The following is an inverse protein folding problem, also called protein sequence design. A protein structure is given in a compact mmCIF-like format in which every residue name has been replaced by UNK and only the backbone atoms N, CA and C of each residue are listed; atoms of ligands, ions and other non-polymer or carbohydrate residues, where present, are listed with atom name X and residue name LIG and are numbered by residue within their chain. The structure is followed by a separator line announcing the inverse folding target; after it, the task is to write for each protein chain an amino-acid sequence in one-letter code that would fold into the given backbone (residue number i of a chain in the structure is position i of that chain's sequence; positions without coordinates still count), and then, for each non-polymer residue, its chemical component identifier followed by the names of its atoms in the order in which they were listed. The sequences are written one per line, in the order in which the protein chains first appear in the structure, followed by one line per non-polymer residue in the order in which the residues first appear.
data_IF_881730314869
#
_entry.id   IF_881730314869
#
_cell.length_a   1.000
_cell.length_b   1.000
_cell.length_c   1.000
_cell.angle_alpha   90.00
_cell.angle_beta   90.00
_cell.angle_gamma   90.00
#
_symmetry.space_group_name_H-M   'P 1'
#
loop_
_entity.id
_entity.type
_entity.pdbx_description
1 polymer ?
#
# COMPACT_ATOMS: atom_id res chain seq x y z
N UNK A 1 -60.40 42.72 20.51
CA UNK A 1 -59.24 42.46 19.38
C UNK A 1 -58.17 42.07 20.29
N UNK A 2 -57.54 42.07 21.39
CA UNK A 2 -56.84 41.07 22.02
C UNK A 2 -57.10 40.02 22.30
N UNK A 3 -58.17 39.17 22.45
CA UNK A 3 -58.34 37.43 22.97
C UNK A 3 -58.24 36.71 21.21
N UNK A 4 -58.92 37.29 20.46
CA UNK A 4 -58.73 36.86 19.24
C UNK A 4 -57.04 36.52 18.77
N UNK A 5 -56.38 37.45 18.72
CA UNK A 5 -54.79 37.02 18.91
C UNK A 5 -54.29 35.93 19.79
N UNK A 6 -54.57 35.95 20.89
CA UNK A 6 -53.71 35.41 21.94
C UNK A 6 -54.04 33.42 21.28
N UNK A 7 -55.37 33.93 20.75
CA UNK A 7 -56.26 31.92 20.48
C UNK A 7 -54.74 31.88 18.93
N UNK A 8 -54.78 32.34 17.98
CA UNK A 8 -53.92 32.19 16.87
C UNK A 8 -52.47 32.05 17.27
N UNK A 9 -52.00 32.85 18.38
CA UNK A 9 -50.59 32.75 18.82
C UNK A 9 -49.92 31.46 19.30
N UNK A 10 -50.81 30.90 20.32
CA UNK A 10 -50.80 29.45 21.20
C UNK A 10 -50.35 28.77 19.86
N UNK A 11 -51.37 27.98 19.22
CA UNK A 11 -50.49 27.00 18.65
C UNK A 11 -49.93 27.10 17.68
N UNK A 12 -49.24 28.35 16.74
CA UNK A 12 -48.03 28.55 16.40
C UNK A 12 -46.86 28.63 17.28
N UNK A 13 -46.96 29.09 18.60
CA UNK A 13 -45.78 29.16 19.70
C UNK A 13 -45.59 27.15 19.70
N UNK A 14 -46.67 26.46 20.09
CA UNK A 14 -46.31 24.68 20.24
C UNK A 14 -45.65 24.04 18.89
N UNK A 15 -45.96 24.58 17.38
CA UNK A 15 -45.43 23.94 16.36
C UNK A 15 -44.01 24.40 16.63
N UNK A 16 -43.60 25.18 16.81
CA UNK A 16 -42.62 25.98 16.38
C UNK A 16 -41.11 25.75 17.64
N UNK A 17 -42.29 25.49 18.83
CA UNK A 17 -41.63 24.54 19.91
C UNK A 17 -40.97 23.31 19.54
N UNK A 18 -42.56 22.87 18.70
CA UNK A 18 -41.55 20.97 18.36
C UNK A 18 -40.54 20.83 17.21
N UNK A 19 -40.63 21.99 16.38
CA UNK A 19 -39.76 21.98 15.30
C UNK A 19 -38.60 22.52 16.27
N UNK A 20 -38.71 23.68 16.83
CA UNK A 20 -37.56 24.16 17.76
C UNK A 20 -37.06 22.28 18.56
N UNK A 21 -37.73 21.59 19.15
CA UNK A 21 -37.02 20.39 19.75
C UNK A 21 -36.98 19.35 19.01
N UNK A 22 -37.34 19.03 17.99
CA UNK A 22 -37.19 17.96 16.60
C UNK A 22 -35.60 19.07 15.82
N UNK A 23 -35.58 20.12 16.02
CA UNK A 23 -34.17 20.34 15.54
C UNK A 23 -32.87 20.59 16.55
N UNK A 24 -33.39 20.44 17.98
CA UNK A 24 -32.53 20.36 18.71
C UNK A 24 -32.39 18.86 19.19
N UNK A 25 -32.92 17.89 18.75
CA UNK A 25 -32.75 16.72 18.92
C UNK A 25 -31.89 16.23 17.54
N UNK A 26 -31.86 16.54 16.77
CA UNK A 26 -31.20 16.32 15.22
C UNK A 26 -30.09 16.79 15.48
N UNK A 27 -29.66 17.83 16.22
CA UNK A 27 -28.87 18.91 16.15
C UNK A 27 -27.79 18.46 17.43
N UNK A 28 -28.42 17.60 18.21
CA UNK A 28 -27.97 16.99 19.30
C UNK A 28 -27.46 16.02 19.43
N UNK A 29 -27.98 14.96 18.57
CA UNK A 29 -26.56 14.01 18.35
C UNK A 29 -25.85 14.58 17.42
N UNK A 30 -25.52 15.42 17.02
CA UNK A 30 -24.22 16.32 16.25
C UNK A 30 -23.12 16.17 17.29
N UNK A 31 -23.14 15.49 18.47
CA UNK A 31 -22.01 15.54 19.77
C UNK A 31 -21.26 14.68 18.98
N UNK A 32 -19.99 15.54 18.64
CA UNK A 32 -18.54 15.55 18.28
C UNK A 32 -18.08 14.15 17.64
N UNK A 33 -18.09 14.21 15.81
CA UNK A 33 -17.15 13.25 15.44
C UNK A 33 -16.27 14.37 15.71
N UNK A 34 -15.60 13.89 17.29
CA UNK A 34 -14.02 14.09 17.69
C UNK A 34 -13.27 13.69 15.77
N UNK A 35 -12.96 14.30 15.39
CA UNK A 35 -11.92 14.81 14.06
C UNK A 35 -10.85 13.64 14.09
N UNK A 36 -11.04 12.58 13.73
CA UNK A 36 -10.16 11.51 13.94
C UNK A 36 -8.73 11.82 12.62
N UNK A 37 -7.75 12.80 13.76
CA UNK A 37 -6.52 13.23 13.50
C UNK A 37 -5.89 11.89 12.96
N UNK A 38 -5.42 12.33 11.80
CA UNK A 38 -4.18 11.01 11.48
C UNK A 38 -2.43 11.08 11.63
N UNK A 39 -2.24 9.82 11.84
CA UNK A 39 -0.65 10.35 11.58
C UNK A 39 -0.06 9.76 10.39
N UNK A 40 1.14 9.68 9.78
CA UNK A 40 1.78 9.35 8.05
C UNK A 40 3.30 9.45 8.64
N UNK A 41 3.72 8.37 8.02
CA UNK A 41 5.12 8.34 7.81
C UNK A 41 5.85 7.54 6.99
N UNK A 42 6.37 7.47 5.57
CA UNK A 42 6.34 6.80 4.87
C UNK A 42 7.43 7.27 3.83
N UNK A 43 7.27 6.77 2.64
CA UNK A 43 8.10 6.85 1.37
C UNK A 43 8.45 6.00 0.36
N UNK A 44 8.51 5.92 -0.78
CA UNK A 44 9.07 4.71 -1.42
C UNK A 44 10.12 5.50 -2.71
N UNK A 45 10.20 4.77 -3.80
CA UNK A 45 10.82 4.46 -4.88
C UNK A 45 10.52 3.18 -5.77
N UNK A 46 9.81 3.50 -6.88
CA UNK A 46 9.40 1.85 -7.58
C UNK A 46 9.74 2.52 -8.49
N UNK A 47 10.98 2.23 -8.39
CA UNK A 47 12.09 2.15 -9.52
C UNK A 47 12.54 0.95 -9.83
N UNK A 48 12.67 0.61 -11.42
CA UNK A 48 13.47 -0.15 -11.87
C UNK A 48 15.01 -0.17 -11.66
N UNK A 49 15.51 -1.50 -11.39
CA UNK A 49 16.95 -1.51 -10.89
C UNK A 49 17.51 -1.49 -12.50
N UNK A 50 18.67 0.14 -12.56
CA UNK A 50 19.23 0.63 -13.62
C UNK A 50 20.19 -0.38 -14.00
N UNK A 51 19.99 -1.41 -14.64
CA UNK A 51 21.26 -2.24 -15.01
C UNK A 51 22.55 -0.91 -15.53
N UNK A 52 23.55 -0.50 -14.41
CA UNK A 52 24.46 -0.12 -14.96
C UNK A 52 25.19 -0.66 -16.58
N UNK A 53 24.85 -0.73 -17.42
CA UNK A 53 25.53 -1.37 -18.64
C UNK A 53 26.95 -0.94 -18.61
N UNK A 54 27.89 -1.65 -18.34
CA UNK A 54 29.11 -1.63 -18.55
C UNK A 54 29.50 -1.92 -20.26
N UNK A 55 29.93 -0.63 -21.21
CA UNK A 55 29.80 -1.31 -22.94
C UNK A 55 31.29 -2.29 -22.80
N UNK A 56 30.72 -3.16 -23.60
CA UNK A 56 32.17 -4.60 -23.29
C UNK A 56 33.07 -3.24 -24.31
N UNK A 57 34.46 -3.95 -23.17
CA UNK A 57 35.49 -3.02 -23.60
C UNK A 57 36.37 -3.83 -24.78
N UNK A 58 36.35 -2.97 -25.99
CA UNK A 58 36.09 -3.59 -26.84
C UNK A 58 38.06 -3.40 -27.16
N UNK A 59 38.66 -4.79 -26.32
CA UNK A 59 40.19 -4.53 -26.65
C UNK A 59 40.39 -5.11 -27.88
N UNK A 60 41.02 -4.40 -28.83
CA UNK A 60 41.57 -4.47 -29.97
C UNK A 60 43.26 -5.33 -29.68
N UNK A 61 42.79 -6.16 -30.01
CA UNK A 61 43.92 -7.01 -30.04
C UNK A 61 44.43 -7.50 -31.66
N UNK A 62 45.44 -6.27 -32.01
CA UNK A 62 45.96 -6.66 -33.25
C UNK A 62 46.27 -7.87 -33.28
N UNK A 63 46.39 -8.61 -34.71
CA UNK A 63 46.81 -9.99 -34.87
C UNK A 63 47.97 -9.38 -35.89
N UNK A 64 49.46 -9.73 -36.22
CA UNK A 64 50.25 -9.48 -36.81
C UNK A 64 50.38 -10.97 -37.26
N UNK A 65 50.65 -10.42 -38.99
CA UNK A 65 51.22 -11.46 -40.47
C UNK A 65 49.98 -12.49 -40.67
N UNK A 66 49.75 -12.46 -41.90
CA UNK A 66 50.94 -12.33 -42.97
C UNK A 66 50.67 -12.96 -43.93
N UNK A 67 50.18 -13.37 -45.28
CA UNK A 67 49.67 -14.79 -46.07
C UNK A 67 49.01 -14.14 -47.23
N UNK A 68 49.39 -14.08 -48.24
CA UNK A 68 49.51 -13.71 -49.90
C UNK A 68 49.62 -15.25 -50.27
N UNK A 69 47.79 -15.55 -50.63
CA UNK A 69 48.14 -16.48 -52.23
C UNK A 69 46.58 -16.56 -52.68
N UNK A 70 46.47 -16.31 -53.92
CA UNK A 70 45.40 -15.84 -54.97
C UNK A 70 45.09 -17.31 -55.31
N UNK A 71 43.48 -17.34 -55.48
CA UNK A 71 43.00 -18.70 -56.28
C UNK A 71 41.78 -19.46 -56.05
N UNK A 72 40.81 -19.34 -57.34
CA UNK A 72 40.06 -20.96 -57.30
C UNK A 72 38.50 -20.40 -56.50
N UNK A 73 37.84 -20.70 -57.50
CA UNK A 73 36.03 -20.64 -57.08
C UNK A 73 35.82 -22.11 -56.38
N UNK A 74 34.85 -21.73 -55.99
CA UNK A 74 33.58 -23.42 -55.99
C UNK A 74 32.46 -22.82 -55.29
N UNK A 75 31.19 -22.75 -56.82
CA UNK A 75 30.01 -22.56 -56.69
C UNK A 75 29.17 -23.44 -56.14
N UNK A 76 28.05 -23.30 -55.13
CA UNK A 76 27.77 -24.50 -54.79
C UNK A 76 26.51 -24.15 -55.82
N UNK A 77 25.77 -25.48 -56.81
CA UNK A 77 24.32 -24.67 -57.18
C UNK A 77 23.06 -25.36 -56.28
N UNK A 78 22.57 -24.48 -56.42
CA UNK A 78 21.02 -24.58 -56.27
C UNK A 78 20.37 -25.36 -56.97
N UNK A 79 19.95 -26.95 -57.09
CA UNK A 79 19.74 -27.51 -57.38
C UNK A 79 18.26 -28.14 -56.63
N UNK A 80 17.07 -27.56 -57.33
CA UNK A 80 15.81 -27.90 -56.67
C UNK A 80 15.28 -28.35 -57.69
N UNK A 81 14.57 -29.55 -58.04
CA UNK A 81 14.17 -30.61 -58.63
C UNK A 81 12.41 -30.01 -58.43
N UNK A 82 11.59 -29.43 -58.88
CA UNK A 82 10.04 -29.40 -58.81
C UNK A 82 9.55 -30.78 -59.24
N UNK A 83 9.41 -31.43 -58.37
CA UNK A 83 8.37 -32.70 -59.48
C UNK A 83 7.52 -33.73 -58.41
N UNK A 84 6.03 -33.89 -58.32
CA UNK A 84 5.70 -35.11 -57.58
C UNK A 84 4.58 -34.56 -56.75
N UNK A 85 3.39 -34.54 -57.12
CA UNK A 85 1.99 -35.11 -55.91
C UNK A 85 1.52 -34.02 -54.66
N UNK A 86 0.31 -33.27 -55.10
CA UNK A 86 -0.95 -33.71 -54.53
C UNK A 86 -0.90 -32.77 -52.77
N UNK A 87 -1.21 -31.86 -52.89
CA UNK A 87 -2.14 -31.56 -51.68
C UNK A 87 -1.23 -30.57 -50.39
N UNK A 88 -1.59 -29.21 -50.04
CA UNK A 88 -1.46 -28.63 -49.17
C UNK A 88 0.34 -28.22 -48.63
N UNK A 89 1.01 -28.35 -49.60
CA UNK A 89 2.80 -28.61 -49.05
C UNK A 89 3.42 -27.91 -49.22
N UNK A 90 2.96 -27.01 -50.15
CA UNK A 90 4.14 -25.62 -50.32
C UNK A 90 4.77 -24.58 -50.26
N UNK A 91 5.78 -23.62 -49.90
CA UNK A 91 6.33 -23.27 -49.13
C UNK A 91 5.27 -21.76 -48.17
N UNK A 92 4.05 -21.76 -48.60
CA UNK A 92 2.98 -21.83 -48.18
C UNK A 92 2.59 -22.38 -47.00
N UNK A 93 2.54 -23.75 -46.95
CA UNK A 93 2.14 -24.37 -45.83
C UNK A 93 3.28 -24.10 -44.79
N UNK A 94 4.51 -23.83 -45.37
CA UNK A 94 5.40 -23.96 -44.33
C UNK A 94 5.31 -22.48 -43.43
N UNK A 95 4.88 -21.26 -44.24
CA UNK A 95 4.89 -19.92 -43.79
C UNK A 95 3.60 -19.76 -43.20
N UNK A 96 2.66 -21.04 -43.16
CA UNK A 96 1.39 -20.76 -42.42
C UNK A 96 1.36 -21.53 -41.17
N UNK A 97 2.27 -22.65 -41.42
CA UNK A 97 2.55 -23.29 -40.05
C UNK A 97 4.02 -22.83 -39.05
N UNK A 98 4.74 -21.65 -39.85
CA UNK A 98 5.47 -20.72 -38.82
C UNK A 98 4.27 -19.70 -38.05
N UNK A 99 3.65 -18.99 -38.92
CA UNK A 99 2.96 -18.14 -38.81
C UNK A 99 1.50 -18.48 -37.46
N UNK A 100 0.90 -19.87 -37.68
CA UNK A 100 0.77 -20.34 -36.53
C UNK A 100 1.40 -21.03 -35.44
N UNK A 101 2.21 -21.14 -35.61
CA UNK A 101 3.31 -21.82 -34.56
C UNK A 101 3.77 -20.41 -33.59
N UNK A 102 4.16 -19.35 -34.48
CA UNK A 102 4.57 -18.54 -33.93
C UNK A 102 3.45 -17.70 -33.09
N UNK A 103 1.95 -17.50 -33.49
CA UNK A 103 1.04 -17.26 -33.12
C UNK A 103 0.56 -18.28 -31.28
N UNK A 104 0.81 -19.04 -31.60
CA UNK A 104 0.22 -20.44 -30.86
C UNK A 104 1.73 -19.69 -29.56
N UNK A 105 2.84 -19.77 -30.24
CA UNK A 105 3.81 -19.39 -28.46
C UNK A 105 3.84 -17.77 -28.24
N UNK A 106 3.45 -17.14 -29.13
CA UNK A 106 2.78 -15.63 -28.37
C UNK A 106 1.53 -16.14 -27.72
N UNK A 107 0.40 -16.70 -27.91
CA UNK A 107 -0.82 -17.15 -26.66
C UNK A 107 -0.21 -17.75 -25.91
N UNK A 108 0.43 -18.38 -25.90
CA UNK A 108 0.86 -19.29 -25.32
C UNK A 108 1.97 -18.47 -23.67
N UNK A 109 2.54 -17.75 -24.51
CA UNK A 109 3.66 -17.04 -23.91
C UNK A 109 2.48 -15.57 -23.21
N UNK A 110 1.96 -15.69 -23.43
CA UNK A 110 0.45 -14.55 -22.94
C UNK A 110 0.10 -15.25 -22.07
N UNK A 111 -0.39 -15.97 -22.04
CA UNK A 111 -1.21 -16.90 -20.80
C UNK A 111 -0.37 -17.71 -19.95
N UNK A 112 1.06 -17.99 -20.13
CA UNK A 112 1.38 -18.76 -18.90
C UNK A 112 2.42 -17.64 -18.98
N UNK A 113 2.09 -17.13 -17.26
CA UNK A 113 2.91 -16.37 -16.92
C UNK A 113 4.04 -16.79 -16.41
N UNK A 114 5.23 -17.51 -17.15
CA UNK A 114 6.36 -18.47 -16.47
C UNK A 114 7.58 -17.48 -16.99
N UNK A 115 8.22 -17.18 -16.02
CA UNK A 115 9.89 -16.48 -16.10
C UNK A 115 10.42 -17.12 -17.24
N UNK A 116 10.87 -17.12 -18.57
CA UNK A 116 11.34 -17.42 -19.31
C UNK A 116 12.48 -16.00 -19.87
N UNK A 117 13.70 -16.48 -19.12
CA UNK A 117 15.20 -15.69 -19.63
C UNK A 117 15.33 -15.63 -20.73
N UNK A 118 15.21 -14.79 -21.96
CA UNK A 118 14.83 -14.39 -23.12
C UNK A 118 15.86 -13.07 -23.19
N UNK A 119 16.91 -13.37 -24.15
CA UNK A 119 17.36 -12.03 -24.93
C UNK A 119 16.36 -11.21 -25.50
N UNK A 120 16.34 -9.77 -24.63
CA UNK A 120 15.58 -8.63 -24.98
C UNK A 120 15.55 -7.81 -24.02
N UNK A 121 16.00 -6.53 -24.89
CA UNK A 121 16.25 -5.19 -23.78
C UNK A 121 15.22 -4.70 -23.55
N UNK A 122 13.84 -5.33 -22.84
CA UNK A 122 13.34 -4.60 -21.99
C UNK A 122 13.09 -4.32 -20.99
N UNK A 123 12.78 -3.06 -19.71
CA UNK A 123 12.81 -3.15 -18.72
C UNK A 123 12.37 -4.34 -17.86
N UNK A 124 13.54 -4.79 -17.25
CA UNK A 124 13.04 -6.18 -16.07
C UNK A 124 11.54 -5.85 -15.32
N UNK A 125 10.38 -6.37 -15.41
CA UNK A 125 9.53 -6.21 -14.41
C UNK A 125 8.81 -7.12 -13.43
N UNK A 126 9.60 -7.23 -12.52
CA UNK A 126 10.09 -8.05 -11.57
C UNK A 126 8.57 -8.35 -10.58
N UNK A 127 8.08 -9.36 -9.79
CA UNK A 127 6.81 -9.20 -9.27
C UNK A 127 6.91 -8.59 -7.75
N UNK A 128 6.42 -7.92 -7.83
CA UNK A 128 5.96 -6.90 -6.36
C UNK A 128 5.46 -7.54 -5.25
N UNK A 129 5.12 -7.48 -4.21
CA UNK A 129 4.56 -7.65 -3.34
C UNK A 129 3.90 -6.98 -2.77
N UNK A 130 2.70 -6.75 -2.83
CA UNK A 130 2.20 -5.47 -1.85
C UNK A 130 1.06 -5.85 -0.52
N UNK A 131 1.70 -5.60 0.95
CA UNK A 131 1.36 -5.93 1.96
C UNK A 131 0.52 -5.01 2.93
N UNK A 132 -0.65 -5.10 3.43
CA UNK A 132 -1.53 -4.21 4.47
C UNK A 132 -2.04 -4.68 5.51
N UNK A 133 -1.17 -4.80 6.88
CA UNK A 133 -1.31 -4.94 8.27
C UNK A 133 -2.30 -4.08 9.40
N UNK A 134 -3.32 -3.96 9.19
CA UNK A 134 -4.01 -3.02 10.31
C UNK A 134 -4.02 -3.81 11.75
N UNK A 135 -3.93 -3.19 12.25
CA UNK A 135 -3.90 -3.60 14.19
C UNK A 135 -4.72 -2.27 14.74
N UNK A 136 -6.03 -2.83 15.46
CA UNK A 136 -6.63 -1.71 16.46
C UNK A 136 -5.94 -2.53 17.96
N UNK A 137 -5.54 -1.53 18.12
CA UNK A 137 -5.40 -1.47 20.23
C UNK A 137 -6.26 -0.83 21.20
N UNK A 138 -5.97 -1.23 21.91
CA UNK A 138 -6.67 -0.72 22.94
C UNK A 138 -5.80 0.54 23.59
N UNK A 139 -6.93 1.78 23.81
CA UNK A 139 -6.40 3.18 24.04
C UNK A 139 -5.04 3.01 25.24
N UNK A 140 -5.32 2.26 26.04
CA UNK A 140 -4.05 2.46 27.03
C UNK A 140 -2.94 2.19 26.34
N UNK A 141 -2.52 1.89 25.07
CA UNK A 141 -1.67 1.57 24.43
C UNK A 141 -1.20 2.76 23.92
N UNK A 142 -1.61 4.24 24.88
CA UNK A 142 -0.90 5.64 24.68
C UNK A 142 0.61 5.80 24.16
N UNK A 143 1.26 4.87 24.73
CA UNK A 143 3.02 4.86 24.78
C UNK A 143 3.66 4.46 22.87
N UNK A 144 2.14 3.91 22.30
CA UNK A 144 2.52 3.57 20.38
C UNK A 144 2.35 4.51 19.74
N UNK A 145 1.21 5.57 20.24
CA UNK A 145 1.13 7.38 19.55
C UNK A 145 2.37 7.73 20.00
N UNK A 146 2.95 7.90 21.50
CA UNK A 146 4.28 8.41 21.63
C UNK A 146 5.37 7.86 20.70
N UNK A 147 5.68 6.82 20.60
CA UNK A 147 6.24 6.12 19.61
C UNK A 147 6.51 6.15 18.36
N UNK A 148 5.38 6.49 17.53
CA UNK A 148 4.63 6.84 16.04
C UNK A 148 5.47 7.79 16.04
N UNK A 149 4.96 9.13 16.96
CA UNK A 149 5.19 10.55 16.77
C UNK A 149 6.82 10.68 16.72
N UNK A 150 7.17 10.29 17.70
CA UNK A 150 8.84 10.02 17.51
C UNK A 150 9.55 9.90 16.33
N UNK A 151 8.99 8.56 16.45
CA UNK A 151 9.76 8.10 15.19
C UNK A 151 9.45 9.17 13.84
N UNK A 152 7.92 9.32 13.32
CA UNK A 152 7.93 10.48 12.59
C UNK A 152 8.29 11.57 12.15
N UNK A 153 9.04 11.90 13.30
CA UNK A 153 10.00 13.57 13.82
C UNK A 153 11.38 13.20 13.76
N UNK A 154 11.34 11.67 13.39
CA UNK A 154 12.94 11.81 13.84
C UNK A 154 13.68 11.55 12.46
N UNK A 155 13.09 10.14 11.87
CA UNK A 155 12.89 9.20 10.55
C UNK A 155 13.46 10.75 9.30
N UNK A 156 14.82 9.78 8.77
CA UNK A 156 14.84 9.99 7.57
C UNK A 156 14.17 8.89 6.48
N UNK A 157 13.22 9.66 6.06
CA UNK A 157 11.83 8.78 5.02
C UNK A 157 12.21 9.20 3.09
N UNK A 158 13.61 9.82 3.37
CA UNK A 158 13.98 10.37 2.16
C UNK A 158 14.90 8.79 1.36
N UNK A 159 15.84 8.22 2.04
CA UNK A 159 16.62 6.86 2.13
C UNK A 159 15.82 5.89 1.58
N UNK A 160 16.75 4.62 1.74
CA UNK A 160 16.13 3.21 1.74
C UNK A 160 16.24 2.70 3.17
N UNK A 161 17.18 2.97 3.13
CA UNK A 161 17.73 2.68 4.91
C UNK A 161 17.11 3.52 5.77
N UNK A 162 16.37 4.84 5.98
CA UNK A 162 15.65 5.48 6.55
C UNK A 162 14.45 4.69 6.76
N UNK A 163 14.05 4.62 5.54
CA UNK A 163 12.59 3.63 5.41
C UNK A 163 12.48 2.37 6.08
N UNK A 164 13.30 1.20 5.89
CA UNK A 164 13.64 0.37 6.80
C UNK A 164 13.88 0.27 8.05
N UNK A 165 14.32 1.93 8.56
CA UNK A 165 14.47 1.79 10.13
C UNK A 165 12.71 2.26 10.65
N UNK A 166 12.40 2.64 9.94
CA UNK A 166 10.99 2.96 9.82
C UNK A 166 10.10 1.86 10.24
N UNK A 167 10.56 1.13 9.16
CA UNK A 167 9.94 -0.45 8.79
C UNK A 167 10.00 -1.12 10.31
N UNK A 168 11.38 -1.27 10.46
CA UNK A 168 11.64 -2.16 11.93
C UNK A 168 11.23 -1.24 13.27
N UNK A 169 11.70 -0.20 13.42
CA UNK A 169 10.99 0.52 14.47
C UNK A 169 9.52 0.50 14.90
N UNK A 170 8.52 0.56 13.77
CA UNK A 170 7.01 1.10 14.36
C UNK A 170 6.72 -0.96 14.05
N UNK A 171 7.22 -1.71 13.54
CA UNK A 171 7.17 -2.95 13.77
C UNK A 171 7.75 -3.11 15.48
N UNK A 172 8.55 -2.84 15.06
CA UNK A 172 8.86 -3.49 16.53
C UNK A 172 7.99 -2.62 17.96
N UNK A 173 7.97 -1.21 17.82
CA UNK A 173 6.95 -0.38 19.05
C UNK A 173 5.35 -1.36 18.91
N UNK A 174 5.02 -1.70 17.89
CA UNK A 174 3.88 -2.86 18.19
C UNK A 174 4.01 -4.19 18.80
N UNK A 175 4.70 -4.93 18.60
CA UNK A 175 5.67 -6.11 19.11
C UNK A 175 5.95 -5.61 20.54
N UNK A 176 5.97 -4.82 21.08
CA UNK A 176 6.32 -4.48 22.66
C UNK A 176 4.92 -4.37 23.51
N UNK A 177 4.30 -4.59 22.84
CA UNK A 177 2.67 -4.20 23.48
C UNK A 177 1.48 -5.39 22.77
N UNK A 178 1.75 -6.85 22.88
CA UNK A 178 0.72 -7.48 22.35
C UNK A 178 0.07 -7.39 23.06
N UNK A 179 -0.76 -6.70 24.75
CA UNK A 179 -1.34 -7.39 25.69
C UNK A 179 -2.42 -5.99 24.78
N UNK A 180 -2.27 -4.97 24.01
CA UNK A 180 -2.80 -3.81 23.84
C UNK A 180 -3.82 -4.72 22.45
N UNK A 181 -3.30 -5.71 21.93
CA UNK A 181 -4.04 -6.00 20.71
C UNK A 181 -5.64 -6.53 21.12
N UNK A 182 -6.72 -5.77 19.99
CA UNK A 182 -8.08 -6.34 20.23
C UNK A 182 -8.38 -6.69 18.59
N UNK A 183 -8.43 -6.10 17.78
CA UNK A 183 -8.43 -6.06 16.17
C UNK A 183 -6.91 -6.00 15.47
N UNK A 184 -7.56 -7.11 14.59
CA UNK A 184 -6.40 -7.22 13.69
C UNK A 184 -6.95 -7.48 12.17
N UNK A 185 -6.13 -7.01 11.11
CA UNK A 185 -6.40 -7.70 9.80
C UNK A 185 -5.55 -7.86 8.94
N UNK A 186 -4.88 -8.85 7.75
CA UNK A 186 -3.81 -8.53 7.35
C UNK A 186 -3.99 -8.73 5.72
N UNK A 187 -3.43 -8.54 4.91
CA UNK A 187 -3.79 -8.80 3.65
C UNK A 187 -2.37 -8.59 2.33
N UNK A 188 -2.08 -9.08 1.73
CA UNK A 188 -1.40 -9.04 0.75
C UNK A 188 -0.98 -9.90 -0.27
N UNK A 189 -1.47 -8.73 -1.37
CA UNK A 189 -1.46 -8.89 -3.04
C UNK A 189 -0.25 -9.16 -3.79
N UNK A 190 -0.21 -9.80 -5.00
CA UNK A 190 1.10 -9.62 -5.86
C UNK A 190 0.56 -8.59 -7.11
N UNK A 191 1.63 -7.99 -7.47
CA UNK A 191 1.61 -7.10 -8.83
C UNK A 191 2.67 -7.28 -9.72
N UNK A 192 2.60 -6.31 -10.41
CA UNK A 192 4.21 -5.95 -11.40
C UNK A 192 4.85 -4.84 -10.83
N UNK A 193 5.85 -4.61 -11.07
CA UNK A 193 6.70 -3.35 -10.95
C UNK A 193 5.54 -2.22 -11.43
N UNK A 194 5.83 -2.40 -12.68
CA UNK A 194 4.81 -1.31 -13.07
C UNK A 194 3.74 -0.91 -13.01
N UNK A 195 2.88 -1.92 -11.79
CA UNK A 195 1.63 -1.46 -11.83
C UNK A 195 1.81 -1.00 -9.81
N UNK A 196 2.35 -1.56 -9.36
CA UNK A 196 2.87 -1.56 -8.15
C UNK A 196 2.63 -0.35 -7.51
N UNK A 197 3.44 1.00 -7.74
CA UNK A 197 3.35 2.36 -7.43
C UNK A 197 2.10 2.90 -7.38
N UNK A 198 0.82 2.39 -8.66
CA UNK A 198 -0.59 2.34 -8.55
C UNK A 198 -1.43 2.25 -7.32
N UNK A 199 -1.07 0.65 -7.44
CA UNK A 199 -2.16 -0.39 -6.29
C UNK A 199 -1.19 0.27 -4.73
N UNK A 200 -0.14 0.35 -4.84
CA UNK A 200 0.30 1.15 -3.02
C UNK A 200 -0.36 2.30 -2.62
N UNK A 201 -0.28 3.25 -3.89
CA UNK A 201 -1.05 4.38 -3.64
C UNK A 201 -2.31 4.76 -3.49
N UNK A 202 -3.03 3.78 -3.92
CA UNK A 202 -4.52 2.88 -4.16
C UNK A 202 -4.87 2.80 -2.77
N UNK A 203 -4.27 1.89 -1.98
CA UNK A 203 -3.85 1.65 -0.81
C UNK A 203 -3.64 2.65 0.32
N UNK A 204 -2.71 3.25 0.03
CA UNK A 204 -2.71 4.35 0.59
C UNK A 204 -3.44 5.73 1.21
N UNK A 205 -3.93 6.25 -0.33
CA UNK A 205 -5.17 6.75 -0.15
C UNK A 205 -6.47 6.40 0.43
N UNK A 206 -6.47 5.28 0.15
CA UNK A 206 -7.70 4.86 1.30
C UNK A 206 -7.96 4.67 2.36
N UNK A 207 -6.61 4.31 3.30
CA UNK A 207 -6.07 4.37 4.34
C UNK A 207 -6.34 6.04 4.72
N UNK A 208 -5.75 7.00 4.13
CA UNK A 208 -5.78 8.54 4.42
C UNK A 208 -7.10 9.08 4.24
N UNK A 209 -8.08 8.19 3.62
CA UNK A 209 -9.10 9.37 3.24
C UNK A 209 -10.24 9.00 4.75
N UNK A 210 -9.75 8.13 5.53
CA UNK A 210 -10.33 8.08 6.88
C UNK A 210 -10.14 9.29 7.94
N UNK A 211 -9.17 9.76 7.35
CA UNK A 211 -8.57 10.87 8.30
C UNK A 211 -9.54 12.05 7.88
N UNK A 212 -9.84 12.44 9.31
CA UNK A 212 -10.46 14.10 9.26
C UNK A 212 -9.59 15.14 8.67
N UNK A 213 -8.08 15.49 9.27
CA UNK A 213 -7.07 15.87 9.23
C UNK A 213 -5.63 15.12 9.22
N UNK A 214 -4.99 15.63 8.29
CA UNK A 214 -3.43 14.60 8.57
C UNK A 214 -2.70 15.73 9.41
N UNK A 215 -2.69 15.46 10.51
CA UNK A 215 -2.27 16.46 11.81
C UNK A 215 -0.55 16.34 12.09
N UNK A 216 0.26 15.35 11.28
CA UNK A 216 1.80 14.19 11.56
C UNK A 216 2.25 13.63 10.08
N UNK A 217 2.74 14.30 9.44
CA UNK A 217 2.91 13.88 8.32
C UNK A 217 4.48 13.83 8.37
N UNK A 218 5.35 12.67 7.54
CA UNK A 218 6.69 12.76 7.28
C UNK A 218 6.59 11.59 5.99
N UNK A 219 6.81 12.16 4.93
CA UNK A 219 7.20 11.42 3.68
C UNK A 219 7.96 12.07 2.77
N UNK A 220 9.46 11.23 2.46
CA UNK A 220 10.44 11.88 1.50
C UNK A 220 11.03 13.08 1.97
N UNK A 221 11.34 12.93 2.89
CA UNK A 221 11.72 13.38 4.22
C UNK A 221 10.98 15.15 3.91
N UNK A 222 9.59 15.39 3.50
CA UNK A 222 9.02 16.59 3.67
C UNK A 222 8.29 16.26 5.06
N UNK A 223 8.32 16.46 5.90
CA UNK A 223 7.86 16.56 7.63
C UNK A 223 6.90 17.90 7.46
N UNK A 224 5.69 17.35 7.80
CA UNK A 224 4.40 18.44 8.17
C UNK A 224 3.78 18.26 9.74
N UNK A 225 3.54 19.43 10.17
CA UNK A 225 3.03 19.30 10.97
C UNK A 225 1.92 20.59 11.37
N UNK A 226 0.80 20.15 11.56
CA UNK A 226 -0.21 20.91 11.66
C UNK A 226 -0.02 21.84 13.14
N UNK A 227 -0.31 22.97 13.61
CA UNK A 227 -0.15 23.13 14.86
C UNK A 227 -1.27 22.37 15.81
N UNK A 228 -0.77 22.01 17.08
CA UNK A 228 -1.97 21.35 17.70
C UNK A 228 -2.69 22.41 18.07
N UNK A 229 -3.94 22.59 17.80
CA UNK A 229 -5.29 23.00 18.27
C UNK A 229 -5.06 22.95 20.16
N UNK A 230 -4.31 23.34 20.96
CA UNK A 230 -4.46 22.63 22.41
C UNK A 230 -6.00 22.71 22.71
N UNK A 231 -6.53 21.65 22.50
CA UNK A 231 -8.02 21.19 22.89
C UNK A 231 -7.86 21.61 24.77
N UNK A 232 -8.40 23.21 24.83
CA UNK A 232 -8.17 23.04 25.97
C UNK A 232 -9.08 21.69 26.82
N UNK A 233 -8.26 21.30 28.37
CA UNK A 233 -9.15 20.30 28.91
C UNK A 233 -10.73 20.50 29.54
N UNK A 234 -11.27 20.27 28.65
CA UNK A 234 -12.76 20.37 28.56
C UNK A 234 -12.59 19.72 30.05
N UNK A 235 -13.63 20.21 30.97
CA UNK A 235 -13.75 19.72 32.53
C UNK A 235 -14.90 18.56 32.41
N UNK A 236 -14.42 17.79 31.60
CA UNK A 236 -15.09 16.45 31.51
C UNK A 236 -14.93 15.61 32.71
N UNK A 237 -15.37 16.16 34.17
CA UNK A 237 -15.90 15.05 35.50
C UNK A 237 -17.16 14.93 34.77
N UNK A 238 -17.24 14.03 34.03
CA UNK A 238 -18.48 13.08 33.80
C UNK A 238 -18.21 11.91 34.35
N UNK A 239 -17.78 11.19 35.27
CA UNK A 239 -18.28 10.03 35.58
C UNK A 239 -17.50 9.33 34.76
N UNK A 240 -16.40 8.62 36.13
CA UNK A 240 -15.69 6.80 36.31
C UNK A 240 -16.51 5.95 35.88
N UNK A 241 -17.27 6.00 35.21
CA UNK A 241 -17.93 4.86 34.10
C UNK A 241 -16.86 4.68 32.92
N UNK A 242 -16.03 3.23 33.16
CA UNK A 242 -15.87 2.66 32.34
C UNK A 242 -16.45 2.79 30.70
N UNK A 243 -15.80 3.89 29.63
CA UNK A 243 -16.97 4.03 28.20
C UNK A 243 -16.31 2.34 27.61
N UNK A 244 -17.18 1.72 26.88
CA UNK A 244 -16.77 0.42 26.34
C UNK A 244 -15.95 0.60 25.12
N UNK A 245 -14.44 0.39 25.31
CA UNK A 245 -13.97 0.18 23.81
C UNK A 245 -13.62 1.94 23.30
N UNK A 246 -12.12 2.41 24.04
CA UNK A 246 -11.31 2.99 23.28
C UNK A 246 -10.16 2.64 22.60
N UNK A 247 -10.11 2.73 21.32
CA UNK A 247 -9.25 2.20 20.72
C UNK A 247 -8.18 3.15 19.42
N UNK A 248 -6.90 2.58 19.40
CA UNK A 248 -6.20 2.95 18.53
C UNK A 248 -5.80 2.30 17.37
N UNK A 249 -5.88 3.26 15.46
CA UNK A 249 -5.35 1.49 14.88
C UNK A 249 -4.37 2.14 14.22
N UNK A 250 -3.67 0.72 13.97
CA UNK A 250 -2.11 1.14 12.98
C UNK A 250 -2.02 0.49 11.92
N UNK A 251 -2.02 0.85 10.75
CA UNK A 251 -1.83 0.65 9.89
C UNK A 251 -0.45 0.60 8.74
N UNK A 252 0.35 -0.81 8.64
CA UNK A 252 1.18 -1.20 7.82
C UNK A 252 1.26 -1.44 6.71
N UNK A 253 1.29 -0.67 5.49
CA UNK A 253 1.60 -0.75 3.98
C UNK A 253 3.54 -1.01 3.71
N UNK A 254 3.15 -2.25 3.33
CA UNK A 254 4.78 -1.97 2.55
C UNK A 254 5.07 -2.72 1.34
N UNK A 255 5.45 -2.51 0.35
CA UNK A 255 5.60 -2.90 -0.90
C UNK A 255 7.55 -3.29 -0.60
N UNK A 256 7.41 -4.54 -1.42
CA UNK A 256 8.40 -4.93 -1.13
C UNK A 256 8.63 -6.07 -2.87
N UNK A 257 10.20 -6.12 -3.47
CA UNK A 257 10.44 -6.68 -4.71
C UNK A 257 10.63 -8.23 -3.87
N UNK A 258 9.86 -9.25 -4.73
CA UNK A 258 9.88 -10.64 -4.32
C UNK A 258 8.29 -11.04 -3.43
N UNK A 259 8.44 -12.11 -2.77
CA UNK A 259 7.14 -13.01 -2.47
C UNK A 259 6.83 -12.45 -0.69
N UNK A 260 6.37 -11.62 -0.64
CA UNK A 260 5.62 -11.09 1.04
C UNK A 260 4.37 -11.84 1.24
N UNK A 261 3.90 -12.88 1.69
CA UNK A 261 2.67 -13.58 1.89
C UNK A 261 2.33 -12.81 3.14
N UNK A 262 1.50 -12.56 3.64
CA UNK A 262 1.06 -12.43 5.36
C UNK A 262 -0.15 -13.49 5.70
N UNK A 263 -0.03 -14.13 7.04
CA UNK A 263 -1.06 -15.17 6.99
C UNK A 263 -2.14 -14.45 7.26
N UNK A 264 -3.73 -15.30 7.14
CA UNK A 264 -4.74 -15.03 7.60
C UNK A 264 -4.78 -15.00 8.85
N UNK A 265 -5.20 -13.21 9.39
CA UNK A 265 -5.30 -13.27 10.62
C UNK A 265 -6.14 -13.90 11.55
N UNK A 266 -6.50 -14.77 12.52
CA UNK A 266 -7.61 -15.10 13.47
C UNK A 266 -7.26 -15.25 14.95
N UNK A 267 -5.91 -14.80 15.24
CA UNK A 267 -5.18 -14.64 16.18
C UNK A 267 -4.26 -13.88 17.01
N UNK A 268 -3.89 -13.38 17.91
CA UNK A 268 -2.36 -13.06 18.21
C UNK A 268 -1.52 -13.47 17.24
N UNK A 269 -1.16 -14.81 17.50
CA UNK A 269 0.02 -15.63 17.08
C UNK A 269 0.31 -15.37 15.61
N UNK A 270 -1.51 -15.09 14.79
CA UNK A 270 -0.60 -14.63 13.20
C UNK A 270 -0.50 -13.29 13.12
N UNK A 271 -1.03 -12.41 14.21
CA UNK A 271 -0.52 -11.18 13.75
C UNK A 271 0.89 -10.49 14.37
N UNK A 272 1.47 -11.50 15.37
CA UNK A 272 3.11 -11.24 15.78
C UNK A 272 3.75 -12.07 14.53
N UNK A 273 3.48 -13.33 13.61
CA UNK A 273 3.87 -13.97 12.35
C UNK A 273 3.94 -12.86 11.64
N UNK A 274 2.51 -12.34 10.72
CA UNK A 274 2.33 -11.14 10.09
C UNK A 274 3.75 -9.67 10.38
N UNK A 275 3.72 -9.60 11.59
CA UNK A 275 4.60 -8.04 12.14
C UNK A 275 5.75 -8.86 11.96
N UNK A 276 6.44 -10.09 11.65
CA UNK A 276 8.00 -10.64 12.19
C UNK A 276 7.82 -10.38 10.61
N UNK A 277 7.50 -11.01 9.58
CA UNK A 277 7.75 -10.64 8.07
C UNK A 277 7.74 -9.52 7.99
N UNK A 278 6.55 -8.62 8.04
CA UNK A 278 7.24 -7.28 7.85
C UNK A 278 8.38 -6.45 8.40
N UNK A 279 8.36 -6.77 9.04
CA UNK A 279 9.98 -6.26 10.14
C UNK A 279 11.01 -7.14 9.83
N UNK A 280 11.23 -8.17 9.06
CA UNK A 280 12.18 -8.75 8.13
C UNK A 280 12.38 -8.61 6.72
N UNK A 281 11.74 -7.75 6.12
CA UNK A 281 11.76 -7.01 5.06
C UNK A 281 13.23 -6.26 4.94
N UNK A 282 13.86 -6.92 3.87
CA UNK A 282 15.60 -6.53 3.86
C UNK A 282 15.31 -4.83 3.47
N UNK A 283 16.37 -4.23 3.26
CA UNK A 283 16.36 -2.50 2.82
C UNK A 283 16.61 -2.47 1.35
N UNK A 284 17.27 -3.73 0.37
CA UNK A 284 17.29 -3.54 -0.99
C UNK A 284 15.92 -4.26 -1.36
N UNK A 285 15.63 -5.20 -0.97
CA UNK A 285 13.77 -5.14 -1.56
C UNK A 285 12.93 -4.07 -1.01
N UNK A 286 12.69 -3.56 0.04
CA UNK A 286 12.39 -2.77 0.23
C UNK A 286 11.43 -1.41 -0.66
N UNK A 287 10.44 -1.32 -1.56
CA UNK A 287 10.35 -0.30 -2.26
C UNK A 287 9.63 0.93 -1.73
N UNK A 288 8.62 0.49 -0.84
CA UNK A 288 7.79 1.23 -0.27
C UNK A 288 7.04 0.98 1.38
N UNK A 289 7.15 1.70 1.85
CA UNK A 289 6.41 1.97 3.05
C UNK A 289 5.66 3.20 3.33
N UNK A 290 4.76 3.06 4.13
CA UNK A 290 3.60 3.38 4.77
C UNK A 290 3.28 3.32 6.24
N UNK A 291 3.61 3.96 6.93
CA UNK A 291 2.98 3.58 8.53
C UNK A 291 1.94 4.75 8.76
N UNK A 292 0.76 4.62 9.42
CA UNK A 292 -0.55 5.43 9.74
C UNK A 292 -1.26 4.77 10.86
N UNK A 293 -1.29 6.25 11.43
CA UNK A 293 -2.16 5.64 12.48
C UNK A 293 -3.01 6.51 12.91
N UNK A 294 -4.39 6.27 13.73
CA UNK A 294 -5.42 6.88 14.14
C UNK A 294 -6.11 6.67 15.88
N UNK A 295 -6.17 7.38 16.48
CA UNK A 295 -6.01 8.89 16.78
C UNK A 295 -4.26 9.42 16.75
N UNK A 296 -3.84 10.33 16.14
CA UNK A 296 -2.56 10.97 16.21
C UNK A 296 -1.64 11.86 17.34
N UNK A 297 -2.83 11.70 18.25
CA UNK A 297 -2.46 12.87 19.51
C UNK A 297 -3.11 12.03 20.55
N UNK A 298 -1.79 11.98 21.40
CA UNK A 298 -1.78 11.87 22.87
C UNK A 298 -3.22 11.77 23.41
N UNK A 299 -4.25 10.97 23.82
CA UNK A 299 -5.44 11.20 24.40
C UNK A 299 -6.76 11.12 23.87
N UNK A 300 -6.46 11.30 22.89
CA UNK A 300 -7.53 10.90 21.46
C UNK A 300 -7.60 9.82 21.28
N UNK A 301 -8.69 9.17 21.13
CA UNK A 301 -9.47 7.65 21.08
C UNK A 301 -10.87 7.42 19.98
N UNK A 302 -10.52 6.29 19.11
CA UNK A 302 -11.55 5.97 18.50
C UNK A 302 -12.59 4.85 19.78
N UNK A 303 -13.95 5.10 19.29
CA UNK A 303 -14.77 4.59 19.86
C UNK A 303 -15.10 2.91 19.06
N UNK A 304 -15.35 2.17 19.77
CA UNK A 304 -15.83 0.68 19.32
C UNK A 304 -16.44 0.86 17.66
N UNK A 305 -17.52 1.85 18.22
CA UNK A 305 -18.68 2.19 16.50
C UNK A 305 -17.76 2.72 15.29
N UNK A 306 -16.85 3.93 15.63
CA UNK A 306 -15.66 4.28 14.34
C UNK A 306 -14.82 3.43 14.09
N UNK A 307 -14.62 2.21 14.84
CA UNK A 307 -13.63 1.16 14.43
C UNK A 307 -14.15 0.49 13.25
N UNK A 308 -15.35 0.30 14.04
CA UNK A 308 -16.37 -1.23 13.02
C UNK A 308 -16.36 -0.11 11.64
N UNK A 309 -17.15 0.81 11.71
CA UNK A 309 -17.28 1.82 10.46
C UNK A 309 -16.09 1.91 9.65
N UNK A 310 -15.44 2.73 10.28
CA UNK A 310 -13.78 2.53 10.01
C UNK A 310 -13.39 1.70 8.98
N UNK A 311 -12.69 1.15 9.48
CA UNK A 311 -12.40 -0.87 9.47
C UNK A 311 -13.17 -2.07 9.68
N UNK A 312 -13.50 -1.83 8.03
CA UNK A 312 -14.86 -2.98 8.45
C UNK A 312 -14.04 -4.33 8.39
N UNK A 313 -13.14 -4.56 7.86
CA UNK A 313 -11.90 -5.76 7.45
C UNK A 313 -11.53 -6.43 9.40
N UNK A 314 -11.46 -5.25 10.13
CA UNK A 314 -10.54 -5.73 11.23
C UNK A 314 -11.58 -6.96 11.69
N UNK A 315 -10.90 -7.94 12.66
CA UNK A 315 -11.52 -9.29 13.12
C UNK A 315 -11.28 -8.86 14.74
N UNK A 316 -12.03 -9.57 15.22
CA UNK A 316 -11.48 -9.44 17.07
C UNK A 316 -10.43 -11.04 17.20
N UNK A 317 -9.65 -11.08 17.75
CA UNK A 317 -8.07 -11.78 17.74
C UNK A 317 -8.29 -12.63 18.69
#
# INVERSE_FOLDING_TARGET
MLTKLKTWIRPCLKTLLVFGLAATLVFSQADGAMAARGGRIGGGSFRAPSRSYSPPSRSYRGTPGGGYYPGGGFGFPFILPFFGFGGFGGLFGIFFAIAIANFIIRSFRSASGEEGDGYGGGAANPTVSIARLQVGLLADARSLQQDLNRIAQTADTGSTEGLTQVLQESTLSLLRHPEYWAYAAAESDKTRLMAAEQAFNQLALAERSKFSEESLSNVNSQLKQSAATEVLPGNSEAQLAEAPGEYIVATLLVATQGNLTLPKVQNEQDVRKALSQIGAVASDQLLAVEVLWSPQAEGETLTSDEVIAEYPNLRLI
#
